data_IF_190427693850
#
_entry.id   IF_190427693850
#
_cell.length_a   1.000
_cell.length_b   1.000
_cell.length_c   1.000
_cell.angle_alpha   90.00
_cell.angle_beta   90.00
_cell.angle_gamma   90.00
#
_symmetry.space_group_name_H-M   'P 1'
#
loop_
_entity.id
_entity.type
_entity.pdbx_description
1 polymer ?
#
# COMPACT_ATOMS: atom_id res chain seq x y z
N UNK A 1 -8.27 -28.62 44.11
CA UNK A 1 -9.65 -28.46 43.51
C UNK A 1 -10.14 -27.48 42.91
N UNK A 2 -9.50 -26.27 43.42
CA UNK A 2 -9.25 -24.55 43.17
C UNK A 2 -9.00 -24.02 42.22
N UNK A 3 -8.01 -24.47 41.27
CA UNK A 3 -6.85 -24.13 40.33
C UNK A 3 -6.93 -24.11 38.89
N UNK A 4 -8.21 -24.61 39.06
CA UNK A 4 -8.75 -24.75 37.71
C UNK A 4 -9.02 -23.79 36.98
N UNK A 5 -9.73 -22.75 37.40
CA UNK A 5 -10.27 -21.48 36.82
C UNK A 5 -9.28 -20.49 36.06
N UNK A 6 -8.07 -20.26 35.94
CA UNK A 6 -7.22 -19.35 35.72
C UNK A 6 -6.41 -19.54 34.18
N UNK A 7 -6.66 -20.51 33.51
CA UNK A 7 -5.90 -20.66 32.33
C UNK A 7 -6.86 -20.35 30.92
N UNK A 8 -8.20 -20.08 31.33
CA UNK A 8 -8.38 -20.23 30.10
C UNK A 8 -8.43 -18.12 29.41
N UNK A 9 -8.49 -17.48 30.58
CA UNK A 9 -8.67 -16.19 29.93
C UNK A 9 -7.54 -15.37 29.55
N UNK A 10 -6.21 -16.53 29.56
CA UNK A 10 -5.39 -16.01 28.35
C UNK A 10 -5.18 -16.00 26.89
N UNK A 11 -5.88 -17.08 26.39
CA UNK A 11 -5.51 -17.55 25.24
C UNK A 11 -6.33 -16.37 24.32
N UNK A 12 -7.71 -15.59 24.80
CA UNK A 12 -8.86 -14.84 23.96
C UNK A 12 -8.04 -13.32 23.48
N UNK A 13 -6.74 -13.59 24.87
CA UNK A 13 -6.02 -11.96 23.87
C UNK A 13 -5.14 -12.21 22.54
N UNK A 14 -4.65 -13.31 22.76
CA UNK A 14 -3.21 -13.98 21.54
C UNK A 14 -4.26 -13.25 20.61
N UNK A 15 -5.37 -13.84 20.04
CA UNK A 15 -5.97 -14.42 18.90
C UNK A 15 -6.51 -13.04 18.34
N UNK A 16 -7.19 -12.14 19.01
CA UNK A 16 -7.17 -10.69 19.09
C UNK A 16 -6.22 -9.72 18.50
N UNK A 17 -4.52 -9.53 19.09
CA UNK A 17 -3.62 -9.08 18.80
C UNK A 17 -3.04 -9.70 17.80
N UNK A 18 -3.10 -10.87 17.22
CA UNK A 18 -2.98 -11.23 15.94
C UNK A 18 -3.61 -10.91 14.10
N UNK A 19 -5.20 -10.67 14.58
CA UNK A 19 -6.11 -9.96 13.46
C UNK A 19 -5.87 -8.18 13.71
N UNK A 20 -5.08 -8.37 14.13
CA UNK A 20 -5.05 -6.28 13.63
C UNK A 20 -3.76 -5.59 12.71
N UNK A 21 -3.55 -6.49 11.83
CA UNK A 21 -2.74 -5.94 10.78
C UNK A 21 -1.65 -7.45 10.66
N UNK A 22 -1.38 -7.48 9.34
CA UNK A 22 -0.71 -8.72 8.52
C UNK A 22 1.48 -8.09 8.50
N UNK A 23 1.17 -6.39 8.28
CA UNK A 23 2.27 -6.59 7.99
C UNK A 23 3.25 -5.75 9.13
N UNK A 24 4.78 -6.49 8.67
CA UNK A 24 5.54 -5.93 9.85
C UNK A 24 5.72 -4.27 9.88
N UNK A 25 6.18 -3.63 10.94
CA UNK A 25 6.43 -2.25 10.71
C UNK A 25 7.42 -1.59 9.34
N UNK A 26 8.37 -2.42 8.99
CA UNK A 26 9.30 -2.55 8.07
C UNK A 26 8.28 -2.60 6.50
N UNK A 27 7.62 -3.64 6.29
CA UNK A 27 6.90 -3.64 5.34
C UNK A 27 5.69 -2.69 5.06
N UNK A 28 5.06 -2.05 6.15
CA UNK A 28 4.30 -1.10 6.30
C UNK A 28 4.91 0.29 5.33
N UNK A 29 6.33 0.74 6.27
CA UNK A 29 7.29 1.49 5.87
C UNK A 29 7.46 1.40 4.13
N UNK A 30 7.76 0.28 3.75
CA UNK A 30 8.15 0.34 2.79
C UNK A 30 7.47 0.40 1.56
N UNK A 31 5.87 -0.29 1.90
CA UNK A 31 4.44 -0.16 1.25
C UNK A 31 3.86 1.46 1.11
N UNK A 32 4.38 2.14 2.02
CA UNK A 32 3.90 3.43 2.07
C UNK A 32 4.60 4.24 1.36
N UNK A 33 6.13 3.98 0.88
CA UNK A 33 7.50 4.41 -0.07
C UNK A 33 6.67 4.16 -0.93
N UNK A 34 6.50 2.96 -1.55
CA UNK A 34 6.03 2.44 -2.61
C UNK A 34 4.63 3.51 -3.42
N UNK A 35 3.87 3.32 -2.22
CA UNK A 35 2.48 4.07 -3.04
C UNK A 35 3.00 5.33 -3.19
N UNK A 36 3.69 6.22 -2.17
CA UNK A 36 4.15 7.38 -2.56
C UNK A 36 4.63 7.21 -3.86
N UNK A 37 5.41 6.64 -4.61
CA UNK A 37 6.11 6.81 -5.97
C UNK A 37 5.01 6.48 -6.65
N UNK A 38 3.91 5.68 -6.82
CA UNK A 38 2.93 5.96 -7.85
C UNK A 38 1.89 6.69 -7.75
N UNK A 39 1.83 7.51 -6.67
CA UNK A 39 1.24 9.16 -6.42
C UNK A 39 2.13 9.84 -7.05
N UNK A 40 3.10 10.26 -7.10
CA UNK A 40 3.80 10.96 -7.88
C UNK A 40 4.10 10.78 -9.11
N UNK A 41 3.92 9.08 -9.75
CA UNK A 41 3.70 9.00 -10.99
C UNK A 41 2.68 9.35 -11.72
N UNK A 42 1.40 9.46 -10.84
CA UNK A 42 0.30 9.43 -11.38
C UNK A 42 -0.24 11.19 -12.18
N UNK A 43 0.74 12.30 -10.98
CA UNK A 43 0.63 13.65 -11.66
C UNK A 43 1.68 13.85 -12.55
N UNK A 44 2.60 12.84 -13.34
CA UNK A 44 3.56 13.64 -14.32
C UNK A 44 2.91 14.19 -15.80
N UNK A 45 3.21 15.10 -16.03
CA UNK A 45 2.02 15.93 -17.17
C UNK A 45 1.65 14.67 -18.49
N UNK A 46 0.54 14.80 -19.11
CA UNK A 46 -0.05 14.12 -19.76
C UNK A 46 0.94 14.33 -21.34
N UNK A 47 1.51 13.23 -22.38
CA UNK A 47 2.13 13.67 -23.14
C UNK A 47 3.49 13.15 -22.81
N UNK A 48 4.09 13.07 -21.76
CA UNK A 48 5.57 12.89 -21.15
C UNK A 48 5.54 11.29 -20.92
N UNK A 49 4.56 10.41 -20.34
CA UNK A 49 4.19 9.48 -19.89
C UNK A 49 3.57 8.14 -20.73
N UNK A 50 3.50 7.33 -20.98
CA UNK A 50 2.72 6.55 -21.69
C UNK A 50 1.67 6.61 -20.70
N UNK A 51 0.15 6.42 -21.29
CA UNK A 51 -0.95 7.22 -20.26
C UNK A 51 -1.16 5.69 -19.33
N UNK A 52 -1.12 4.36 -20.07
CA UNK A 52 -1.59 3.42 -19.15
C UNK A 52 -0.51 3.17 -18.05
N UNK A 53 0.52 3.47 -18.13
CA UNK A 53 1.88 3.58 -16.94
C UNK A 53 1.19 4.43 -15.82
N UNK A 54 0.40 5.66 -16.10
CA UNK A 54 -0.28 6.53 -15.41
C UNK A 54 -1.45 6.25 -14.82
N UNK A 55 -2.27 5.68 -15.93
CA UNK A 55 -3.31 4.87 -14.94
C UNK A 55 -3.05 3.57 -13.89
N UNK A 56 -2.13 2.90 -14.10
CA UNK A 56 -2.06 2.07 -13.28
C UNK A 56 -1.40 2.21 -12.12
N UNK A 57 -0.42 3.54 -12.21
CA UNK A 57 -0.14 4.15 -10.71
C UNK A 57 -1.03 4.99 -10.18
N UNK A 58 -2.48 5.31 -10.63
CA UNK A 58 -3.57 5.66 -10.11
C UNK A 58 -3.79 4.27 -9.50
N UNK A 59 -4.09 3.78 -10.05
CA UNK A 59 -4.96 2.43 -9.88
C UNK A 59 -4.54 1.68 -8.54
N UNK A 60 -2.99 1.73 -8.65
CA UNK A 60 -2.09 1.16 -7.30
C UNK A 60 -2.42 2.14 -6.47
N UNK A 61 -2.33 3.33 -6.69
CA UNK A 61 -2.48 4.28 -5.38
C UNK A 61 -3.18 4.37 -4.55
N UNK A 62 -4.52 4.18 -5.24
CA UNK A 62 -5.95 3.81 -5.38
C UNK A 62 -6.24 1.98 -4.11
N UNK A 63 -5.51 1.64 -4.60
CA UNK A 63 -5.29 0.22 -3.63
C UNK A 63 -4.83 0.20 -2.74
N UNK A 64 -3.60 0.71 -2.63
CA UNK A 64 -2.56 0.51 -1.64
C UNK A 64 -3.23 1.48 -0.61
N UNK A 65 -3.66 2.75 -0.97
CA UNK A 65 -4.08 3.33 -0.09
C UNK A 65 -5.39 3.14 1.12
N UNK A 66 -6.22 2.31 0.19
CA UNK A 66 -7.04 1.58 1.08
C UNK A 66 -6.12 0.09 1.92
N UNK A 67 -5.19 -0.52 1.34
CA UNK A 67 -5.19 -1.75 1.92
C UNK A 67 -4.44 -1.40 3.19
N UNK A 68 -3.25 0.00 3.04
CA UNK A 68 -2.86 0.29 4.29
C UNK A 68 -3.38 0.98 5.39
N UNK A 69 -4.49 1.55 5.25
CA UNK A 69 -5.88 1.82 6.10
C UNK A 69 -6.51 1.11 6.59
N UNK A 70 -6.97 -0.41 6.10
CA UNK A 70 -7.56 -1.81 6.17
C UNK A 70 -6.40 -2.04 7.58
N UNK A 71 -4.96 -2.18 7.19
CA UNK A 71 -3.73 -2.87 7.75
C UNK A 71 -3.54 -1.48 9.32
N UNK A 72 -4.64 -1.08 9.61
CA UNK A 72 -4.43 0.09 10.58
C UNK A 72 -3.62 1.56 10.41
N UNK A 73 -3.04 1.80 9.46
CA UNK A 73 -2.37 2.55 8.70
C UNK A 73 -3.30 4.39 9.33
N UNK A 74 -2.84 5.23 10.03
CA UNK A 74 -3.64 6.22 9.91
C UNK A 74 -4.06 7.00 8.70
N UNK A 75 -5.19 7.37 8.26
CA UNK A 75 -5.27 7.95 6.68
C UNK A 75 -4.38 9.54 7.17
N UNK A 76 -4.16 10.50 7.93
CA UNK A 76 -3.81 11.38 7.90
C UNK A 76 -1.95 11.13 7.97
N UNK A 77 -1.73 9.92 8.62
CA UNK A 77 -0.01 9.16 8.05
C UNK A 77 0.61 8.80 6.39
N UNK A 78 -0.69 8.20 6.29
CA UNK A 78 -1.05 8.22 4.90
C UNK A 78 -0.62 8.99 3.63
N UNK A 79 -1.33 10.53 4.19
CA UNK A 79 -1.84 11.35 3.17
C UNK A 79 -0.39 12.26 3.20
N UNK A 80 0.16 11.99 4.47
CA UNK A 80 1.39 12.64 5.17
C UNK A 80 2.79 12.20 4.14
N UNK A 81 2.90 11.21 4.14
CA UNK A 81 3.91 10.28 3.74
C UNK A 81 3.73 10.85 2.19
N UNK A 82 2.53 10.33 1.65
CA UNK A 82 1.92 10.88 -0.04
C UNK A 82 2.54 12.06 -0.38
N UNK A 83 2.26 12.99 0.35
CA UNK A 83 2.38 14.17 0.15
C UNK A 83 4.58 14.78 -0.21
N UNK A 84 4.92 14.48 1.12
CA UNK A 84 6.58 14.09 1.07
C UNK A 84 6.56 13.51 0.02
N UNK A 85 6.43 12.32 -0.48
CA UNK A 85 6.63 11.57 -1.92
C UNK A 85 6.32 12.74 -2.46
N UNK A 86 5.46 13.20 -3.02
CA UNK A 86 5.51 13.74 -4.51
C UNK A 86 6.26 15.23 -4.16
N UNK A 87 6.29 15.49 -2.75
CA UNK A 87 7.00 17.11 -2.73
C UNK A 87 8.49 16.58 -3.46
N UNK A 88 9.27 15.47 -3.31
CA UNK A 88 10.61 15.01 -3.35
C UNK A 88 10.80 14.73 -5.06
N UNK A 89 9.38 14.32 -5.48
CA UNK A 89 9.93 13.66 -7.00
C UNK A 89 9.33 14.61 -7.60
N UNK A 90 8.30 15.94 -7.54
CA UNK A 90 8.06 16.57 -8.57
C UNK A 90 8.91 16.94 -9.42
N UNK A 91 8.60 16.83 -10.33
CA UNK A 91 9.63 17.56 -11.51
C UNK A 91 10.80 16.37 -12.55
N UNK A 92 10.98 15.55 -11.46
CA UNK A 92 11.78 14.25 -11.81
C UNK A 92 11.22 13.71 -13.05
N UNK A 93 11.86 12.66 -13.87
CA UNK A 93 11.40 11.87 -15.23
C UNK A 93 10.89 10.78 -14.08
N UNK A 94 10.10 9.84 -15.24
CA UNK A 94 9.34 8.11 -14.31
C UNK A 94 10.80 7.18 -14.10
N UNK A 95 10.89 6.89 -13.09
CA UNK A 95 11.67 6.06 -13.00
C UNK A 95 11.46 3.90 -12.85
N UNK A 96 11.53 3.79 -14.82
CA UNK A 96 11.22 2.45 -14.60
C UNK A 96 11.14 1.54 -13.44
N UNK A 97 12.94 1.40 -13.47
CA UNK A 97 13.19 0.70 -12.53
C UNK A 97 12.67 0.54 -10.83
N UNK A 98 12.71 1.78 -10.18
CA UNK A 98 12.17 2.03 -9.05
C UNK A 98 11.16 1.72 -9.39
N UNK A 99 10.36 2.12 -10.11
CA UNK A 99 8.83 1.55 -10.32
C UNK A 99 8.48 -0.08 -10.28
N UNK A 100 9.23 -0.17 -11.19
CA UNK A 100 9.22 -1.76 -11.42
C UNK A 100 9.46 -2.95 -10.29
N UNK A 101 10.84 -2.41 -9.12
CA UNK A 101 10.50 -2.55 -8.41
C UNK A 101 9.78 -2.77 -6.73
N UNK A 102 9.10 -1.54 -6.90
CA UNK A 102 8.00 -1.24 -6.38
C UNK A 102 7.26 -2.34 -6.87
N UNK A 103 6.24 -2.77 -8.15
CA UNK A 103 5.43 -3.55 -8.54
C UNK A 103 6.13 -4.72 -7.68
N UNK A 104 7.30 -5.39 -8.35
CA UNK A 104 7.45 -6.91 -8.04
C UNK A 104 7.34 -7.17 -5.99
N UNK A 105 7.74 -6.10 -5.28
CA UNK A 105 7.77 -5.96 -4.02
C UNK A 105 6.15 -6.05 -3.36
N UNK A 106 5.47 -5.38 -4.06
CA UNK A 106 4.05 -4.91 -4.10
C UNK A 106 3.23 -6.53 -3.69
N UNK A 107 3.73 -7.35 -5.52
CA UNK A 107 2.88 -8.50 -5.72
C UNK A 107 3.31 -9.41 -5.01
N UNK A 108 4.39 -9.42 -4.30
CA UNK A 108 4.89 -10.59 -3.57
C UNK A 108 4.34 -10.45 -1.94
N UNK A 109 4.62 -9.36 -1.37
CA UNK A 109 3.86 -9.12 -0.30
C UNK A 109 2.27 -9.01 -0.23
N UNK A 110 1.47 -8.43 -1.34
CA UNK A 110 0.39 -8.74 -1.12
C UNK A 110 -0.15 -9.71 -2.31
N UNK A 111 0.20 -10.76 -2.43
CA UNK A 111 -0.57 -11.72 -3.27
C UNK A 111 -1.64 -11.29 -4.13
N UNK A 112 -2.89 -10.76 -3.60
CA UNK A 112 -3.77 -10.60 -4.45
C UNK A 112 -4.04 -9.00 -4.80
N UNK A 113 -2.71 -8.20 -4.84
CA UNK A 113 -2.77 -7.27 -5.11
C UNK A 113 -2.69 -6.26 -6.62
N UNK A 114 -2.20 -7.63 -7.26
CA UNK A 114 -2.25 -7.75 -9.19
C UNK A 114 -3.07 -7.76 -9.35
N UNK A 115 -4.17 -8.98 -9.51
CA UNK A 115 -5.79 -9.01 -9.91
C UNK A 115 -6.48 -8.08 -9.15
N UNK A 116 -6.34 -7.22 -8.00
CA UNK A 116 -7.49 -6.07 -7.54
C UNK A 116 -6.90 -4.80 -8.60
N UNK A 117 -5.76 -4.65 -8.30
CA UNK A 117 -4.93 -3.38 -9.29
C UNK A 117 -5.57 -3.48 -10.78
N UNK A 118 -5.70 -4.88 -11.45
CA UNK A 118 -5.92 -4.98 -12.73
C UNK A 118 -7.41 -4.87 -12.74
N UNK A 119 -7.63 -5.05 -11.98
CA UNK A 119 -9.51 -4.84 -12.36
C UNK A 119 -9.71 -3.21 -12.17
N UNK A 120 -9.62 -2.65 -10.77
CA UNK A 120 -9.37 -1.11 -10.94
C UNK A 120 -9.18 -0.23 -12.07
N UNK A 121 -7.77 -0.78 -12.68
CA UNK A 121 -7.30 -0.38 -14.68
C UNK A 121 -8.25 -1.03 -15.70
N UNK A 122 -8.70 -1.84 -15.17
CA UNK A 122 -9.94 -2.21 -16.41
C UNK A 122 -11.57 -1.61 -16.56
N UNK A 123 -11.89 -1.38 -14.94
CA UNK A 123 -13.07 -0.49 -14.64
C UNK A 123 -12.91 0.93 -14.78
N UNK A 124 -11.91 1.41 -15.20
CA UNK A 124 -12.00 2.64 -15.05
C UNK A 124 -12.18 3.62 -14.07
N UNK A 125 -12.17 2.35 -12.73
CA UNK A 125 -12.15 3.53 -11.46
C UNK A 125 -11.15 3.59 -10.79
N UNK A 126 -10.42 4.65 -11.01
CA UNK A 126 -9.60 5.30 -10.10
C UNK A 126 -9.37 6.75 -9.84
#
# INVERSE_FOLDING_TARGET
MKNFFLVTSTFIYCSLAVAMGHLSEKDRKATLKCTGLYYANSMIPQGTLELDKIVFSIAAKKYLTSYLIKEGVKEDLVNTELNKSVDELYGKPYDEKKTGDCTKYIYKLIPESKAEIDKLVKSGIY
#
